data_IF_382946626631
#
_entry.id   IF_382946626631
#
_cell.length_a   1.000
_cell.length_b   1.000
_cell.length_c   1.000
_cell.angle_alpha   90.00
_cell.angle_beta   90.00
_cell.angle_gamma   90.00
#
_symmetry.space_group_name_H-M   'P 1'
#
loop_
_entity.id
_entity.type
_entity.pdbx_description
1 polymer ?
#
# COMPACT_ATOMS: atom_id res chain seq x y z
N UNK A 1 -2.22 4.89 28.15
CA UNK A 1 -2.15 5.80 27.19
C UNK A 1 -2.76 5.41 26.06
N UNK A 2 -3.02 6.01 24.72
CA UNK A 2 -3.89 6.17 23.86
C UNK A 2 -3.21 5.15 22.82
N UNK A 3 -3.06 3.81 22.60
CA UNK A 3 -2.54 2.75 21.58
C UNK A 3 -2.72 3.33 20.23
N UNK A 4 -2.13 4.25 19.94
CA UNK A 4 -2.42 4.96 18.15
C UNK A 4 -1.65 4.02 16.96
N UNK A 5 -2.33 3.03 16.43
CA UNK A 5 -1.59 2.76 15.38
C UNK A 5 -1.31 3.78 14.26
N UNK A 6 -0.09 4.12 13.98
CA UNK A 6 0.25 5.23 13.45
C UNK A 6 -0.02 4.74 11.81
N UNK A 7 -0.48 5.21 11.25
CA UNK A 7 -0.84 5.45 9.50
C UNK A 7 -0.39 5.78 9.06
N UNK A 8 0.31 5.94 7.83
CA UNK A 8 1.54 6.83 6.82
C UNK A 8 0.81 7.08 5.66
N UNK A 9 -0.21 7.96 5.71
CA UNK A 9 -0.85 8.03 4.74
C UNK A 9 -1.20 9.77 4.27
N UNK A 10 -1.52 10.33 3.07
CA UNK A 10 -2.31 11.24 2.25
C UNK A 10 -2.84 11.19 1.04
N UNK A 11 -3.22 12.18 0.89
CA UNK A 11 -4.02 11.96 -0.57
C UNK A 11 -3.83 13.71 -1.45
N UNK A 12 -4.15 13.37 -2.85
CA UNK A 12 -3.67 15.03 -3.38
C UNK A 12 -5.14 14.74 -4.28
N UNK A 13 -5.75 16.42 -3.66
CA UNK A 13 -7.07 16.69 -4.63
C UNK A 13 -6.74 16.74 -6.05
N UNK A 14 -7.36 16.13 -7.09
CA UNK A 14 -7.40 16.50 -8.03
C UNK A 14 -7.86 17.85 -9.01
N UNK A 15 -7.20 18.81 -9.81
CA UNK A 15 -7.39 19.58 -10.44
C UNK A 15 -8.69 19.68 -10.67
N UNK A 16 -9.62 20.56 -11.49
CA UNK A 16 -10.57 20.80 -12.47
C UNK A 16 -10.49 20.29 -13.55
N UNK A 17 -9.17 20.57 -14.18
CA UNK A 17 -9.02 20.12 -15.48
C UNK A 17 -8.66 18.46 -15.29
N UNK A 18 -8.80 17.75 -14.19
CA UNK A 18 -9.20 16.34 -14.06
C UNK A 18 -10.11 15.11 -13.64
N UNK A 19 -11.02 16.26 -13.63
CA UNK A 19 -12.34 15.69 -12.91
C UNK A 19 -12.82 14.70 -13.53
N UNK A 20 -12.72 14.45 -14.53
CA UNK A 20 -13.68 13.09 -15.69
C UNK A 20 -11.96 12.29 -15.93
N UNK A 21 -11.84 12.03 -15.06
CA UNK A 21 -10.20 10.69 -14.72
C UNK A 21 -11.52 9.16 -14.33
N UNK A 22 -11.54 8.37 -15.17
CA UNK A 22 -12.86 7.37 -14.77
C UNK A 22 -12.11 6.54 -15.07
N UNK A 23 -10.54 6.15 -15.62
CA UNK A 23 -9.90 5.12 -15.43
C UNK A 23 -8.45 4.82 -15.02
N UNK A 24 -8.49 4.19 -13.40
CA UNK A 24 -7.63 3.44 -12.89
C UNK A 24 -7.02 2.51 -13.13
N UNK A 25 -5.80 2.56 -13.76
CA UNK A 25 -5.11 1.54 -13.93
C UNK A 25 -3.82 1.36 -13.31
N UNK A 26 -3.19 -0.01 -12.97
CA UNK A 26 -1.68 -0.57 -12.97
C UNK A 26 -1.01 -0.15 -13.72
N UNK A 27 0.24 0.04 -13.24
CA UNK A 27 1.31 0.00 -14.48
C UNK A 27 1.87 -1.29 -15.35
N UNK A 28 1.29 -2.30 -14.65
CA UNK A 28 1.02 -3.38 -15.37
C UNK A 28 0.28 -3.69 -16.70
N UNK A 29 -1.12 -2.42 -16.69
CA UNK A 29 -1.77 -2.38 -17.70
C UNK A 29 -3.61 -3.06 -17.02
N UNK A 30 -3.18 -3.51 -15.79
CA UNK A 30 -4.36 -4.43 -15.44
C UNK A 30 -4.94 -3.30 -14.55
N UNK A 31 -5.92 -3.55 -13.73
CA UNK A 31 -6.76 -2.78 -13.02
C UNK A 31 -6.78 -2.92 -11.43
N UNK A 32 -7.18 -2.42 -10.68
CA UNK A 32 -7.62 -2.68 -8.99
C UNK A 32 -9.42 -3.59 -9.22
N UNK A 33 -9.17 -4.44 -8.80
CA UNK A 33 -10.85 -5.07 -8.40
C UNK A 33 -11.07 -5.40 -7.43
N UNK A 34 -10.76 -4.45 -6.45
CA UNK A 34 -11.23 -4.05 -5.33
C UNK A 34 -10.18 -3.96 -3.95
N UNK A 35 -11.03 -3.98 -2.92
CA UNK A 35 -9.94 -4.38 -1.41
C UNK A 35 -9.97 -5.63 -0.85
N UNK A 36 -8.62 -5.95 0.06
CA UNK A 36 -8.98 -7.04 0.86
C UNK A 36 -7.75 -7.09 1.64
N UNK A 37 -8.22 -8.11 2.79
CA UNK A 37 -7.27 -7.78 4.18
C UNK A 37 -5.95 -8.67 3.76
N UNK A 38 -4.86 -7.98 4.24
CA UNK A 38 -3.58 -8.72 3.96
C UNK A 38 -3.78 -10.21 4.33
N UNK A 39 -3.02 -11.35 3.91
CA UNK A 39 -2.84 -12.35 4.70
C UNK A 39 -1.87 -12.48 4.63
N UNK A 40 -0.85 -13.67 5.68
CA UNK A 40 0.93 -13.98 5.38
C UNK A 40 0.67 -15.06 4.26
N UNK A 41 2.08 -15.42 3.37
CA UNK A 41 1.64 -15.34 2.37
C UNK A 41 1.24 -14.98 0.97
N UNK A 42 0.29 -14.11 1.00
CA UNK A 42 0.08 -13.46 -0.29
C UNK A 42 1.03 -12.50 -0.84
N UNK A 43 1.24 -13.40 -2.22
CA UNK A 43 2.05 -12.41 -3.65
C UNK A 43 1.89 -11.08 -3.49
N UNK A 44 2.77 -10.62 -3.52
CA UNK A 44 2.63 -9.32 -3.70
C UNK A 44 2.78 -8.27 -4.86
N UNK A 45 1.95 -7.32 -5.57
CA UNK A 45 3.05 -6.61 -6.47
C UNK A 45 2.66 -5.24 -6.22
N UNK A 46 3.67 -3.70 -6.90
CA UNK A 46 3.44 -2.47 -6.21
C UNK A 46 4.40 -2.01 -7.73
N UNK A 47 4.16 -0.21 -7.80
CA UNK A 47 4.91 -0.05 -8.32
C UNK A 47 5.28 1.53 -7.96
N UNK A 48 6.25 1.15 -8.07
CA UNK A 48 7.07 2.58 -6.82
C UNK A 48 7.72 3.55 -8.17
N UNK A 49 8.06 4.99 -7.91
CA UNK A 49 8.37 5.94 -8.69
C UNK A 49 9.92 5.29 -8.79
N UNK A 50 10.51 4.77 -8.16
CA UNK A 50 12.12 4.43 -7.89
C UNK A 50 12.47 2.89 -8.47
N UNK A 51 11.54 1.68 -7.49
CA UNK A 51 11.85 0.33 -8.22
C UNK A 51 11.15 0.15 -9.45
N UNK A 52 10.14 0.79 -10.32
CA UNK A 52 9.36 0.54 -10.50
C UNK A 52 8.45 -0.43 -10.39
N UNK A 53 8.09 -1.13 -11.40
CA UNK A 53 7.26 -2.77 -11.29
C UNK A 53 7.92 -3.76 -10.16
N UNK A 54 7.82 -4.56 -9.21
CA UNK A 54 7.85 -5.05 -8.17
C UNK A 54 7.13 -6.45 -7.28
N UNK A 55 6.96 -7.33 -7.86
CA UNK A 55 6.44 -8.66 -8.02
C UNK A 55 6.17 -9.74 -7.67
N UNK A 56 7.68 -10.33 -6.62
CA UNK A 56 8.51 -11.36 -6.47
C UNK A 56 8.18 -11.09 -5.25
N UNK A 57 7.94 -10.50 -4.20
CA UNK A 57 8.04 -10.81 -2.69
C UNK A 57 6.22 -11.44 -1.96
N UNK A 58 6.22 -11.71 -1.18
CA UNK A 58 5.15 -12.26 -0.44
C UNK A 58 5.06 -11.65 0.95
N UNK A 59 4.07 -11.18 1.43
CA UNK A 59 3.15 -11.01 3.28
C UNK A 59 4.06 -12.02 3.57
N UNK A 60 5.21 -11.37 4.63
CA UNK A 60 5.66 -12.21 5.86
C UNK A 60 4.94 -12.01 7.38
N UNK A 61 4.40 -10.56 7.72
CA UNK A 61 3.46 -10.17 8.64
C UNK A 61 2.49 -9.54 8.22
N UNK A 62 1.04 -9.71 8.87
CA UNK A 62 0.33 -8.55 9.03
C UNK A 62 0.11 -7.52 10.31
N UNK A 63 0.69 -7.94 11.61
CA UNK A 63 0.26 -7.42 12.58
C UNK A 63 1.76 -6.54 12.97
N UNK A 64 3.09 -6.57 12.01
CA UNK A 64 4.03 -5.93 12.24
C UNK A 64 4.04 -4.36 13.46
N UNK A 65 4.88 -4.58 14.21
CA UNK A 65 5.21 -3.61 15.15
C UNK A 65 6.79 -3.04 15.34
N UNK A 66 7.29 -2.03 15.06
CA UNK A 66 8.55 -1.04 14.94
C UNK A 66 8.98 0.14 15.16
N UNK A 67 9.75 0.63 15.19
CA UNK A 67 9.93 1.92 15.28
C UNK A 67 10.68 2.15 14.13
N UNK A 68 10.00 3.17 12.90
CA UNK A 68 10.49 3.75 11.72
C UNK A 68 10.81 5.47 11.73
N UNK A 69 11.82 6.26 11.20
CA UNK A 69 12.00 7.64 11.53
C UNK A 69 11.80 7.66 13.06
N UNK A 70 12.29 7.21 14.26
CA UNK A 70 11.85 8.03 15.43
C UNK A 70 10.24 7.56 15.85
N UNK A 71 9.41 7.15 15.19
CA UNK A 71 7.90 6.48 15.09
C UNK A 71 7.47 5.35 15.41
N UNK A 72 6.43 4.79 16.39
CA UNK A 72 6.50 3.51 16.55
C UNK A 72 5.17 3.51 15.38
N UNK A 73 5.15 2.12 15.07
CA UNK A 73 4.04 1.94 14.04
C UNK A 73 3.63 0.64 14.34
N UNK A 74 2.42 0.50 14.59
CA UNK A 74 1.83 -1.23 15.27
C UNK A 74 0.70 -1.49 13.89
N UNK A 75 0.78 -3.15 14.21
CA UNK A 75 -0.48 -3.43 13.36
C UNK A 75 -0.27 -3.34 11.78
N UNK A 76 0.67 -3.29 11.05
CA UNK A 76 1.86 -3.04 9.77
C UNK A 76 2.19 -4.48 9.18
N UNK A 77 1.46 -4.22 7.95
CA UNK A 77 2.03 -5.35 6.97
C UNK A 77 3.61 -5.63 6.82
N UNK A 78 4.20 -6.32 7.07
CA UNK A 78 5.13 -6.62 6.93
C UNK A 78 5.85 -7.25 5.68
N UNK A 79 6.22 -7.34 4.42
CA UNK A 79 6.76 -8.17 3.06
C UNK A 79 7.87 -8.04 2.71
N UNK A 80 8.60 -9.52 1.83
CA UNK A 80 9.57 -9.90 1.71
C UNK A 80 10.25 -9.27 0.17
N UNK A 81 9.93 -7.90 -0.04
CA UNK A 81 10.79 -6.89 -1.28
C UNK A 81 10.78 -6.10 -0.69
N UNK A 82 11.99 -5.41 -1.40
CA UNK A 82 12.39 -3.79 -1.38
C UNK A 82 11.96 -2.96 -2.06
N UNK A 83 11.28 -1.95 -1.32
CA UNK A 83 11.04 -0.92 -1.45
C UNK A 83 12.36 0.63 -1.21
N UNK A 84 12.36 0.94 -1.98
CA UNK A 84 13.09 1.93 -1.93
C UNK A 84 12.67 3.84 -2.04
N UNK A 85 13.50 4.53 -1.67
CA UNK A 85 13.12 5.82 -1.34
C UNK A 85 12.73 6.56 -2.46
N UNK A 86 11.21 6.96 -2.22
CA UNK A 86 10.43 7.21 -3.80
C UNK A 86 9.34 6.48 -4.17
N UNK A 87 9.20 5.17 -3.20
CA UNK A 87 8.51 4.39 -3.78
C UNK A 87 7.09 4.29 -2.23
N UNK A 88 7.53 5.32 -1.69
CA UNK A 88 6.66 5.74 -0.40
C UNK A 88 5.11 6.52 -1.70
N UNK A 89 4.11 5.56 -0.62
CA UNK A 89 2.94 5.93 -1.47
C UNK A 89 2.38 4.95 -2.58
N UNK A 90 2.85 3.80 -2.60
CA UNK A 90 2.69 2.90 -3.49
C UNK A 90 1.65 2.26 -3.03
N UNK A 91 0.75 1.74 -4.09
CA UNK A 91 -0.28 0.79 -3.69
C UNK A 91 0.24 -0.69 -3.32
N UNK A 92 0.13 -0.82 -2.29
CA UNK A 92 0.29 -2.68 -1.98
C UNK A 92 -0.82 -3.62 -2.95
N UNK A 93 -0.55 -4.42 -4.10
CA UNK A 93 -1.76 -5.43 -4.20
C UNK A 93 -1.58 -6.48 -4.43
N UNK A 94 -2.66 -7.78 -3.57
CA UNK A 94 -2.53 -8.82 -4.21
C UNK A 94 -2.19 -9.26 -5.41
N UNK A 95 -1.50 -10.21 -5.66
CA UNK A 95 -1.03 -10.63 -7.10
C UNK A 95 -1.89 -11.22 -8.10
N UNK A 96 -2.73 -11.92 -6.77
CA UNK A 96 -3.40 -13.30 -7.79
C UNK A 96 -5.00 -13.06 -7.97
N UNK A 97 -5.11 -11.58 -7.91
CA UNK A 97 -6.83 -11.01 -7.51
C UNK A 97 -6.60 -9.42 -8.03
N UNK A 98 -5.94 -8.70 -8.00
CA UNK A 98 -5.57 -7.59 -7.63
C UNK A 98 -6.17 -6.71 -7.08
N UNK A 99 -6.60 -6.96 -6.06
CA UNK A 99 -7.22 -6.23 -4.91
C UNK A 99 -6.55 -5.96 -4.25
N UNK A 100 -6.53 -4.29 -3.85
CA UNK A 100 -5.53 -3.40 -2.66
C UNK A 100 -5.27 -4.13 -1.36
N UNK A 101 -4.18 -4.02 -1.01
CA UNK A 101 -4.36 -4.88 0.65
C UNK A 101 -3.24 -4.01 1.39
N UNK A 102 -2.61 -2.41 1.06
CA UNK A 102 -1.63 -2.06 1.67
C UNK A 102 -1.56 -0.57 0.94
N UNK A 103 -0.74 0.35 1.58
CA UNK A 103 0.14 1.26 0.91
C UNK A 103 1.45 1.82 1.88
N UNK A 104 1.94 0.87 0.75
CA UNK A 104 4.08 1.26 0.95
C UNK A 104 4.24 2.75 2.02
N UNK A 105 5.36 2.58 2.63
CA UNK A 105 5.63 3.75 3.14
C UNK A 105 6.97 3.70 3.55
N UNK A 106 7.57 2.56 3.74
CA UNK A 106 8.97 2.32 4.14
C UNK A 106 9.39 1.16 3.83
N UNK A 107 10.83 0.53 3.86
CA UNK A 107 11.40 0.18 3.37
C UNK A 107 12.90 0.06 3.90
N UNK A 108 13.49 -1.53 3.52
CA UNK A 108 14.77 -2.01 3.80
C UNK A 108 15.26 -2.68 2.59
N UNK A 109 16.81 -3.34 2.64
CA UNK A 109 17.20 -4.21 1.80
C UNK A 109 16.41 -5.37 1.43
N UNK A 110 15.74 -6.00 2.78
CA UNK A 110 15.28 -7.40 2.70
C UNK A 110 13.37 -7.26 2.89
N UNK A 111 13.42 -5.94 3.30
CA UNK A 111 11.67 -6.26 3.83
C UNK A 111 11.49 -4.71 3.78
N UNK A 112 10.10 -4.69 3.48
CA UNK A 112 8.97 -3.41 3.36
C UNK A 112 8.29 -3.42 4.11
N UNK A 113 7.45 -2.04 4.71
CA UNK A 113 5.94 -2.19 5.03
C UNK A 113 5.34 -1.36 4.45
N UNK A 114 4.22 -1.94 4.81
CA UNK A 114 2.86 -0.92 4.31
C UNK A 114 1.67 -1.08 4.91
N UNK A 115 0.80 0.31 5.03
CA UNK A 115 -0.33 0.21 6.31
C UNK A 115 -1.40 -0.39 5.66
N UNK A 116 -2.46 -0.98 6.42
CA UNK A 116 -3.26 -1.88 5.45
C UNK A 116 -4.11 -0.67 5.08
N UNK A 117 -4.81 -1.38 3.63
CA UNK A 117 -5.39 -0.34 2.88
C UNK A 117 -6.60 0.06 3.52
N UNK A 118 -7.34 -1.14 4.61
CA UNK A 118 -8.39 -0.21 5.24
C UNK A 118 -8.51 0.93 6.59
N UNK A 119 -7.40 0.85 6.89
CA UNK A 119 -6.94 1.72 7.45
C UNK A 119 -6.98 3.43 7.22
N UNK A 120 -5.62 3.11 6.08
CA UNK A 120 -5.67 4.20 5.05
C UNK A 120 -6.96 4.87 4.62
N UNK A 121 -7.81 3.93 4.06
CA UNK A 121 -9.10 4.45 3.61
C UNK A 121 -9.72 5.06 4.88
N UNK A 122 -9.76 4.53 6.09
CA UNK A 122 -10.62 4.92 7.08
C UNK A 122 -9.85 6.21 7.99
N UNK A 123 -9.06 6.48 7.95
CA UNK A 123 -7.84 7.70 8.35
C UNK A 123 -8.18 8.74 7.35
N UNK A 124 -8.11 8.70 6.31
CA UNK A 124 -8.56 9.66 5.32
C UNK A 124 -10.05 10.48 4.94
N UNK A 125 -11.37 8.72 5.31
CA UNK A 125 -12.33 9.56 5.00
C UNK A 125 -12.71 9.27 3.76
N UNK A 126 -12.18 7.92 2.73
CA UNK A 126 -12.00 7.86 1.61
C UNK A 126 -13.02 6.92 0.77
N UNK A 127 -12.67 6.54 0.01
CA UNK A 127 -13.14 4.94 -1.05
C UNK A 127 -12.13 4.81 -2.04
N UNK A 128 -11.91 3.50 -2.06
CA UNK A 128 -10.97 3.67 -3.31
C UNK A 128 -11.72 3.46 -4.50
N UNK A 129 -11.18 4.06 -5.46
CA UNK A 129 -11.86 3.95 -7.16
C UNK A 129 -11.29 2.86 -7.55
N UNK A 130 -12.33 1.72 -8.25
CA UNK A 130 -11.98 0.72 -9.04
C UNK A 130 -13.04 0.45 -10.09
N UNK A 131 -12.63 -0.68 -11.00
CA UNK A 131 -13.52 -1.06 -12.33
C UNK A 131 -14.19 -1.87 -11.29
N UNK A 132 -15.53 -2.05 -11.73
CA UNK A 132 -16.28 -2.87 -11.05
C UNK A 132 -16.25 -4.03 -11.93
#
# INVERSE_FOLDING_TARGET
VSETENVDCGYALLNSLHRDMNKFRLTDGSSVTGIATAKVWTGIKFCGSTSGVVDNGVVTSVNWCGIVDNKIFRNQILFNATARPGDSGSLLVDRSNNKAIGLVFAGSENYSMANHIADVLKELGVQLAYEK
#
